data_IF_964429912182
#
_entry.id   IF_964429912182
#
_cell.length_a   1.000
_cell.length_b   1.000
_cell.length_c   1.000
_cell.angle_alpha   90.00
_cell.angle_beta   90.00
_cell.angle_gamma   90.00
#
_symmetry.space_group_name_H-M   'P 1'
#
loop_
_entity.id
_entity.type
_entity.pdbx_description
1 polymer ?
#
# COMPACT_ATOMS: atom_id res chain seq x y z
N UNK A 1 0.93 28.87 16.55
CA UNK A 1 1.29 27.61 17.18
C UNK A 1 1.27 26.28 16.16
N UNK A 2 2.74 26.03 15.89
CA UNK A 2 3.33 24.90 15.23
C UNK A 2 3.45 23.65 15.98
N UNK A 3 2.59 22.86 15.68
CA UNK A 3 2.37 21.45 15.69
C UNK A 3 3.71 21.00 16.32
N UNK A 4 4.05 20.11 17.07
CA UNK A 4 5.71 19.10 17.45
C UNK A 4 5.89 18.32 16.21
N UNK A 5 5.03 18.26 15.50
CA UNK A 5 5.10 17.52 13.83
C UNK A 5 6.02 17.52 13.17
N UNK A 6 6.16 19.06 12.73
CA UNK A 6 7.18 19.29 12.24
C UNK A 6 8.71 19.21 12.57
N UNK A 7 9.16 19.51 13.79
CA UNK A 7 10.27 19.40 14.27
C UNK A 7 11.44 17.59 13.99
N UNK A 8 10.11 16.91 14.25
CA UNK A 8 10.84 15.76 13.99
C UNK A 8 10.73 14.91 12.92
N UNK A 9 10.34 15.71 11.43
CA UNK A 9 10.55 15.61 10.24
C UNK A 9 11.71 15.93 9.85
N UNK A 10 12.40 17.21 10.13
CA UNK A 10 13.66 17.54 9.70
C UNK A 10 14.83 16.86 10.25
N UNK A 11 15.21 15.78 11.09
CA UNK A 11 15.99 14.93 11.80
C UNK A 11 16.15 13.98 10.55
N UNK A 12 15.50 13.37 10.21
CA UNK A 12 16.01 12.09 9.30
C UNK A 12 15.91 12.26 7.44
N UNK A 13 17.03 12.90 7.18
CA UNK A 13 16.96 13.40 6.17
C UNK A 13 17.82 12.01 5.42
N UNK A 14 18.29 11.18 6.21
CA UNK A 14 18.06 9.55 5.68
C UNK A 14 17.03 8.42 6.09
N UNK A 15 16.59 8.88 6.85
CA UNK A 15 15.43 7.95 6.74
C UNK A 15 14.29 8.58 5.75
N UNK A 16 14.15 9.60 5.15
CA UNK A 16 13.14 9.72 4.33
C UNK A 16 13.24 9.38 2.69
N UNK A 17 14.26 8.63 2.59
CA UNK A 17 15.17 8.45 1.25
C UNK A 17 14.47 7.02 1.34
N UNK A 18 14.68 5.84 2.65
CA UNK A 18 14.88 4.89 2.87
C UNK A 18 12.82 4.48 2.82
N UNK A 19 12.07 5.63 3.49
CA UNK A 19 11.13 5.26 3.39
C UNK A 19 10.22 5.06 2.34
N UNK A 20 11.05 6.18 1.07
CA UNK A 20 9.98 6.36 0.30
C UNK A 20 10.29 5.52 -1.01
N UNK A 21 11.04 4.65 -0.79
CA UNK A 21 11.55 3.41 -1.66
C UNK A 21 10.77 2.27 -1.02
N UNK A 22 10.67 2.21 0.27
CA UNK A 22 9.83 0.97 0.83
C UNK A 22 8.13 1.25 0.42
N UNK A 23 7.79 2.34 0.81
CA UNK A 23 6.72 2.29 0.50
C UNK A 23 6.36 2.82 -1.06
N UNK A 24 6.99 2.83 -1.89
CA UNK A 24 6.87 2.86 -3.69
C UNK A 24 6.82 1.46 -3.98
N UNK A 25 7.66 0.46 -3.10
CA UNK A 25 7.95 -0.75 -3.24
C UNK A 25 6.44 -1.54 -2.95
N UNK A 26 5.88 -1.30 -1.72
CA UNK A 26 4.62 -2.05 -1.11
C UNK A 26 3.63 -1.07 -2.03
N UNK A 27 3.85 -0.33 -2.98
CA UNK A 27 2.61 0.34 -3.28
C UNK A 27 2.52 -0.81 -5.43
N UNK A 28 4.12 -1.24 -5.10
CA UNK A 28 4.22 -2.03 -6.93
C UNK A 28 3.69 -2.76 -6.21
N UNK A 29 3.94 -3.82 -5.32
CA UNK A 29 3.90 -4.91 -4.99
C UNK A 29 2.17 -5.41 -4.75
N UNK A 30 1.37 -3.87 -4.18
CA UNK A 30 -0.03 -4.05 -3.96
C UNK A 30 -0.62 -3.85 -5.41
N UNK A 31 -0.07 -3.13 -6.27
CA UNK A 31 -0.34 -2.77 -7.59
C UNK A 31 -0.59 -4.55 -8.90
N UNK A 32 0.75 -4.75 -8.05
CA UNK A 32 0.56 -6.28 -8.87
C UNK A 32 -0.32 -7.43 -8.70
N UNK A 33 -0.36 -7.36 -7.34
CA UNK A 33 -1.81 -8.03 -6.64
C UNK A 33 -3.59 -7.89 -7.10
N UNK A 34 -3.59 -6.43 -7.37
CA UNK A 34 -4.93 -6.10 -7.79
C UNK A 34 -5.02 -6.22 -8.91
N UNK A 35 -4.02 -6.02 -9.78
CA UNK A 35 -4.16 -6.50 -11.18
C UNK A 35 -4.12 -8.30 -11.47
N UNK A 36 -3.58 -9.17 -10.66
CA UNK A 36 -3.51 -10.08 -10.87
C UNK A 36 -4.84 -10.31 -10.51
N UNK A 37 -5.43 -10.00 -9.30
CA UNK A 37 -6.76 -10.37 -8.76
C UNK A 37 -8.03 -9.67 -9.89
N UNK A 38 -7.25 -8.94 -11.08
CA UNK A 38 -8.66 -8.12 -11.64
C UNK A 38 -8.39 -9.18 -12.84
N UNK A 39 -7.24 -9.16 -13.51
CA UNK A 39 -6.92 -9.37 -15.05
C UNK A 39 -6.87 -11.07 -15.12
N UNK A 40 -6.51 -11.74 -13.77
CA UNK A 40 -5.59 -12.79 -13.89
C UNK A 40 -4.02 -12.77 -13.97
N UNK A 41 -3.41 -11.35 -14.43
CA UNK A 41 -1.85 -11.66 -14.71
C UNK A 41 -1.49 -10.04 -14.71
N UNK A 42 -0.50 -9.92 -14.11
CA UNK A 42 0.18 -8.59 -14.16
C UNK A 42 0.95 -8.69 -15.02
N UNK A 43 1.36 -7.26 -15.81
CA UNK A 43 2.37 -7.16 -16.94
C UNK A 43 2.90 -6.00 -16.40
N UNK A 44 4.28 -5.19 -17.05
CA UNK A 44 4.90 -4.42 -16.33
C UNK A 44 4.46 -2.98 -16.96
N UNK A 45 3.59 -3.28 -17.60
CA UNK A 45 2.53 -1.97 -19.00
C UNK A 45 1.41 -1.89 -18.41
N UNK A 46 0.97 -3.31 -17.89
CA UNK A 46 -0.43 -2.63 -16.78
C UNK A 46 -0.01 -1.88 -15.27
N UNK A 47 1.48 -2.42 -14.83
CA UNK A 47 1.70 -1.38 -13.66
C UNK A 47 1.61 0.30 -14.00
N UNK A 48 2.37 0.23 -15.19
CA UNK A 48 2.67 1.75 -15.92
C UNK A 48 1.20 2.78 -16.05
N UNK A 49 0.30 1.66 -16.46
CA UNK A 49 -0.33 2.35 -16.71
C UNK A 49 -1.76 3.09 -15.81
N UNK A 50 -1.53 1.91 -14.37
CA UNK A 50 -2.58 1.62 -13.45
C UNK A 50 -1.65 2.83 -12.84
N UNK A 51 -0.28 3.00 -12.41
CA UNK A 51 0.15 4.30 -11.38
C UNK A 51 0.48 4.98 -12.21
N UNK A 52 -0.21 5.28 -13.57
CA UNK A 52 0.47 6.34 -14.09
C UNK A 52 2.14 6.91 -14.52
N UNK A 53 2.36 5.62 -14.22
CA UNK A 53 4.27 6.31 -14.23
C UNK A 53 4.67 5.81 -15.74
N UNK A 54 5.76 6.22 -15.93
CA UNK A 54 7.20 5.27 -17.28
C UNK A 54 7.53 4.08 -17.50
N UNK A 55 7.21 3.85 -18.60
CA UNK A 55 8.20 2.41 -18.72
C UNK A 55 9.39 2.31 -17.63
N UNK A 56 10.52 2.94 -18.17
CA UNK A 56 11.17 3.03 -17.49
C UNK A 56 11.95 2.93 -15.98
N UNK A 57 10.70 3.73 -15.69
CA UNK A 57 10.47 4.09 -13.84
C UNK A 57 10.19 2.74 -13.59
N UNK A 58 9.09 2.13 -13.82
CA UNK A 58 8.12 0.77 -13.74
C UNK A 58 9.26 -0.23 -13.41
N UNK A 59 10.14 -0.13 -15.11
CA UNK A 59 11.24 -1.53 -15.20
C UNK A 59 12.74 -1.44 -14.25
N UNK A 60 13.01 -0.34 -14.04
CA UNK A 60 13.49 0.06 -12.48
C UNK A 60 13.03 -0.53 -11.55
N UNK A 61 12.21 -0.23 -10.84
CA UNK A 61 11.10 -0.37 -9.70
C UNK A 61 11.08 -2.16 -9.61
N UNK A 62 10.90 -2.69 -10.79
CA UNK A 62 10.63 -4.25 -10.99
C UNK A 62 11.84 -5.11 -11.23
N UNK A 63 13.13 -4.24 -11.15
CA UNK A 63 14.07 -4.98 -11.09
C UNK A 63 14.70 -5.08 -9.82
N UNK A 64 14.86 -3.55 -8.75
CA UNK A 64 14.85 -3.35 -7.43
C UNK A 64 14.06 -4.66 -6.65
N UNK A 65 12.65 -4.69 -7.17
CA UNK A 65 11.53 -5.54 -6.34
C UNK A 65 12.25 -7.29 -6.62
N UNK A 66 12.70 -7.65 -7.71
CA UNK A 66 13.59 -8.95 -8.23
C UNK A 66 14.72 -9.37 -7.48
N UNK A 67 15.54 -8.15 -7.22
CA UNK A 67 16.94 -8.19 -6.34
C UNK A 67 16.35 -8.74 -5.38
N UNK A 68 15.61 -8.05 -4.60
CA UNK A 68 14.84 -8.14 -3.19
C UNK A 68 14.14 -9.64 -2.79
N UNK A 69 13.84 -10.45 -3.92
CA UNK A 69 13.14 -11.34 -3.72
C UNK A 69 11.70 -11.19 -3.67
N UNK A 70 11.21 -10.20 -4.22
CA UNK A 70 9.61 -10.25 -3.87
C UNK A 70 8.82 -10.37 -5.06
N UNK A 71 9.35 -10.19 -6.36
CA UNK A 71 9.11 -10.47 -7.61
C UNK A 71 10.02 -11.00 -8.78
N UNK A 72 9.43 -12.20 -9.06
CA UNK A 72 9.84 -13.42 -10.54
C UNK A 72 9.12 -12.87 -11.75
N UNK A 73 9.67 -12.78 -12.97
CA UNK A 73 8.94 -13.08 -14.24
C UNK A 73 8.70 -14.24 -14.72
N UNK A 74 7.73 -14.12 -15.33
CA UNK A 74 7.24 -15.93 -15.45
C UNK A 74 7.49 -15.88 -16.95
N UNK A 75 7.22 -17.00 -17.71
CA UNK A 75 8.18 -17.42 -19.24
C UNK A 75 7.35 -16.38 -20.11
N UNK A 76 6.02 -15.99 -20.24
CA UNK A 76 5.62 -14.83 -21.26
C UNK A 76 5.90 -13.35 -20.38
N UNK A 77 6.97 -13.40 -19.94
CA UNK A 77 6.96 -11.72 -19.13
C UNK A 77 6.17 -11.10 -18.16
N UNK A 78 5.46 -11.86 -17.59
CA UNK A 78 4.47 -11.67 -16.58
C UNK A 78 5.22 -11.74 -15.26
N UNK A 79 5.04 -10.41 -14.35
CA UNK A 79 4.94 -10.23 -12.91
C UNK A 79 4.55 -11.16 -11.91
N UNK A 80 5.33 -11.88 -11.50
CA UNK A 80 5.04 -13.31 -10.31
C UNK A 80 5.34 -12.48 -8.95
N UNK A 81 4.10 -12.57 -8.09
CA UNK A 81 4.60 -12.38 -6.64
C UNK A 81 5.50 -13.35 -6.26
N UNK A 82 6.61 -13.43 -5.39
CA UNK A 82 7.18 -14.78 -4.50
C UNK A 82 5.58 -14.70 -3.46
N UNK A 83 6.09 -15.81 -2.48
CA UNK A 83 5.70 -15.83 -1.32
C UNK A 83 5.75 -14.29 -0.24
N UNK A 84 7.32 -14.18 0.13
CA UNK A 84 7.05 -12.56 0.42
C UNK A 84 7.00 -11.38 -0.12
N UNK A 85 6.63 -11.66 -1.62
CA UNK A 85 6.03 -10.27 -1.97
C UNK A 85 4.43 -10.13 -2.04
N UNK A 86 3.71 -11.45 -2.27
CA UNK A 86 2.84 -11.88 -1.36
C UNK A 86 2.19 -11.44 -0.26
N UNK A 87 2.96 -11.84 0.71
CA UNK A 87 2.49 -11.32 2.32
C UNK A 87 2.50 -10.06 2.49
N UNK A 88 3.84 -9.32 1.25
CA UNK A 88 3.63 -7.82 2.21
C UNK A 88 2.62 -7.32 1.00
N UNK A 89 2.24 -7.71 -0.20
CA UNK A 89 0.96 -6.75 -0.99
C UNK A 89 -0.38 -7.10 -0.12
N UNK A 90 -0.46 -8.39 0.14
CA UNK A 90 -1.58 -8.77 1.12
C UNK A 90 -1.89 -7.76 2.24
N UNK A 91 -0.72 -7.95 2.99
CA UNK A 91 -0.80 -6.85 4.26
C UNK A 91 -1.36 -5.30 3.98
N UNK A 92 -0.59 -4.81 3.09
CA UNK A 92 -1.19 -3.73 2.57
C UNK A 92 -2.14 -3.83 1.31
N UNK A 93 -2.66 -4.47 1.01
CA UNK A 93 -4.24 -4.51 0.59
C UNK A 93 -5.09 -4.32 1.60
N UNK A 94 -5.21 -5.23 3.03
CA UNK A 94 -5.80 -5.76 4.09
C UNK A 94 -5.62 -4.01 4.41
N UNK A 95 -5.01 -3.67 5.05
CA UNK A 95 -4.68 -2.15 5.64
C UNK A 95 -5.56 -1.11 4.96
N UNK A 96 -5.61 -1.55 3.36
CA UNK A 96 -6.37 0.05 2.85
C UNK A 96 -7.77 -0.54 2.58
N UNK A 97 -8.19 -1.31 2.64
CA UNK A 97 -9.69 -1.77 2.63
C UNK A 97 -10.05 -1.40 4.20
N UNK A 98 -9.17 -2.02 5.34
CA UNK A 98 -9.56 -1.80 6.49
C UNK A 98 -9.67 -0.05 6.88
N UNK A 99 -8.57 0.82 6.36
CA UNK A 99 -8.64 2.33 6.56
C UNK A 99 -9.89 3.03 5.73
N UNK A 100 -10.17 2.54 4.84
CA UNK A 100 -11.25 2.69 4.11
C UNK A 100 -12.77 2.75 4.34
N UNK A 101 -12.72 1.12 4.84
CA UNK A 101 -13.65 1.04 5.82
C UNK A 101 -13.90 1.59 6.99
N UNK A 102 -13.06 2.16 7.97
CA UNK A 102 -13.14 3.02 8.61
C UNK A 102 -13.34 4.68 9.01
N UNK A 103 -12.88 4.84 7.78
CA UNK A 103 -13.46 6.39 6.90
C UNK A 103 -14.46 6.77 6.54
N UNK A 104 -15.08 5.30 5.97
CA UNK A 104 -16.80 5.78 5.53
C UNK A 104 -17.16 5.13 6.75
N UNK A 105 -16.93 4.92 7.73
CA UNK A 105 -17.96 4.52 8.75
C UNK A 105 -18.14 5.74 9.70
N UNK A 106 -17.34 6.83 9.82
CA UNK A 106 -16.85 8.21 9.86
C UNK A 106 -18.19 9.22 9.20
N UNK A 107 -18.56 8.85 8.12
CA UNK A 107 -19.14 9.47 7.21
C UNK A 107 -18.37 10.00 6.24
N UNK A 108 -16.84 10.00 6.04
CA UNK A 108 -16.41 10.10 4.42
C UNK A 108 -16.69 9.31 3.56
N UNK A 109 -16.87 10.27 2.39
CA UNK A 109 -17.38 10.04 1.17
C UNK A 109 -16.64 8.57 0.46
N UNK A 110 -16.86 7.44 0.15
CA UNK A 110 -15.76 6.58 -0.41
C UNK A 110 -14.82 6.60 -1.17
N UNK A 111 -15.20 7.71 -2.43
CA UNK A 111 -14.23 8.40 -3.30
C UNK A 111 -12.92 9.31 -2.57
N UNK A 112 -13.02 9.79 -1.67
CA UNK A 112 -12.83 10.51 -0.74
C UNK A 112 -11.79 9.32 0.66
N UNK A 113 -12.40 8.71 0.94
CA UNK A 113 -12.08 7.38 1.36
C UNK A 113 -11.22 6.27 0.86
N UNK A 114 -11.11 5.97 -0.68
CA UNK A 114 -10.25 5.64 -1.36
C UNK A 114 -9.03 6.28 -1.20
N UNK A 115 -9.00 7.53 -1.30
CA UNK A 115 -8.19 8.18 -2.02
C UNK A 115 -7.21 8.45 -0.76
N UNK A 116 -7.60 8.56 0.29
CA UNK A 116 -6.84 9.09 2.09
C UNK A 116 -6.20 7.67 2.22
N UNK A 117 -6.88 6.47 1.95
CA UNK A 117 -6.89 5.08 2.15
C UNK A 117 -5.23 5.04 2.09
N UNK A 118 -5.29 4.93 0.11
CA UNK A 118 -4.09 4.61 -0.27
C UNK A 118 -2.93 5.80 0.11
N UNK A 119 -2.68 6.38 0.94
CA UNK A 119 -2.02 7.33 1.69
C UNK A 119 -1.58 6.60 3.15
N UNK A 120 -2.75 6.58 4.08
CA UNK A 120 -2.81 6.27 5.15
C UNK A 120 -1.99 4.72 5.22
N UNK A 121 -2.22 3.85 4.25
CA UNK A 121 -2.04 2.46 4.60
C UNK A 121 -0.26 2.24 4.16
N UNK A 122 0.29 3.53 3.64
CA UNK A 122 2.08 3.73 3.73
C UNK A 122 2.25 3.99 5.27
N UNK A 123 2.25 4.65 6.20
CA UNK A 123 2.28 5.81 6.97
C UNK A 123 1.91 5.36 8.75
N UNK A 124 0.68 5.02 8.80
CA UNK A 124 0.07 4.33 9.79
C UNK A 124 1.29 3.33 10.50
N UNK A 125 1.33 4.01 11.82
CA UNK A 125 1.90 2.98 12.52
C UNK A 125 1.34 1.45 12.90
N UNK A 126 1.82 0.08 13.37
CA UNK A 126 0.91 -0.89 13.41
C UNK A 126 0.01 -0.65 14.95
N UNK A 127 0.61 -0.26 15.77
CA UNK A 127 0.11 0.77 16.99
C UNK A 127 -1.15 1.47 16.35
N UNK A 128 -1.05 1.87 16.01
CA UNK A 128 -1.88 2.65 15.95
C UNK A 128 -3.34 2.12 14.92
N UNK A 129 -2.88 1.54 14.04
CA UNK A 129 -4.07 0.25 13.16
C UNK A 129 -4.57 -0.58 14.16
N UNK A 130 -4.13 -1.03 14.88
CA UNK A 130 -4.33 -1.85 15.50
C UNK A 130 -5.60 -1.25 16.69
N UNK A 131 -4.80 0.30 17.24
CA UNK A 131 -5.83 0.49 18.07
C UNK A 131 -7.26 0.94 17.31
N UNK A 132 -6.83 1.87 16.18
CA UNK A 132 -8.17 1.46 15.21
C UNK A 132 -9.03 0.34 14.93
N UNK A 133 -8.71 -0.87 15.00
CA UNK A 133 -9.40 -1.97 14.86
C UNK A 133 -10.20 -2.11 15.73
N UNK A 134 -9.38 -2.12 17.10
CA UNK A 134 -9.93 -2.85 18.22
C UNK A 134 -10.93 -1.09 18.74
N UNK A 135 -10.92 -0.54 18.24
CA UNK A 135 -12.35 0.55 18.96
C UNK A 135 -13.44 0.13 17.39
N UNK A 136 -13.14 -0.01 16.56
CA UNK A 136 -14.10 -0.04 15.24
C UNK A 136 -14.76 -1.46 15.31
N UNK A 137 -14.19 -2.52 15.68
CA UNK A 137 -14.54 -3.86 16.36
C UNK A 137 -15.61 -3.94 17.70
N UNK A 138 -15.46 -2.91 18.64
CA UNK A 138 -15.87 -2.45 19.63
C UNK A 138 -17.22 -1.71 19.22
N UNK A 139 -17.55 -0.93 18.43
CA UNK A 139 -18.27 0.18 18.23
C UNK A 139 -19.30 -0.79 17.23
N UNK A 140 -18.89 -1.96 16.33
CA UNK A 140 -19.65 -2.65 15.29
C UNK A 140 -20.37 -3.70 16.16
N UNK A 141 -19.70 -3.91 17.40
CA UNK A 141 -20.36 -5.13 18.15
C UNK A 141 -21.25 -4.49 19.06
N UNK A 142 -21.63 -3.34 19.30
CA UNK A 142 -22.48 -2.59 19.84
C UNK A 142 -23.97 -2.62 19.36
N UNK A 143 -23.67 -1.91 18.10
CA UNK A 143 -24.66 -2.17 16.71
C UNK A 143 -25.05 -3.04 16.12
N UNK A 144 -24.78 -4.19 17.16
CA UNK A 144 -25.24 -6.00 16.53
C UNK A 144 -25.82 -6.12 17.58
N UNK A 145 -26.65 -5.52 19.06
CA UNK A 145 -27.06 -5.99 20.01
C UNK A 145 -28.21 -4.83 20.52
#
# INVERSE_FOLDING_TARGET
>A
MVYPFERRMMRKKVGVTHMKLQESGENYLETILILEKRNGIARSVDVATELGFSKPSVSRAVSILKEGGYVTIGNIGQLLLTDKGRQVAQNIYDRHCFIKECLMFLGVSPETAEADACRLEHVLSEETLSCMKAHYESHMAEQKS
#
